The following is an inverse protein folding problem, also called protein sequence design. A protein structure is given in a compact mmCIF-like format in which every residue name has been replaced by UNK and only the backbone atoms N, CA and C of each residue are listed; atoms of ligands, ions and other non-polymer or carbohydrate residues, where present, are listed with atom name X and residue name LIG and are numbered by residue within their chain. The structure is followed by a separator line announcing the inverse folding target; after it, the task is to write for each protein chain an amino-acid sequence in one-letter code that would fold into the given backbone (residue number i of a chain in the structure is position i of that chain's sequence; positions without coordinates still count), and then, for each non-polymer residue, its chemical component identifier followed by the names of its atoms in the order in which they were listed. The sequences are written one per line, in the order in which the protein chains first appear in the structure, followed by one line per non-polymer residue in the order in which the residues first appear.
data_IF_044040020143
#
_entry.id   IF_044040020143
#
_cell.length_a   1.000
_cell.length_b   1.000
_cell.length_c   1.000
_cell.angle_alpha   90.00
_cell.angle_beta   90.00
_cell.angle_gamma   90.00
#
_symmetry.space_group_name_H-M   'P 1'
#
loop_
_entity.id
_entity.type
_entity.pdbx_description
1 polymer ?
#
# COMPACT_ATOMS: atom_id res chain seq x y z
N UNK A 1 22.75 51.00 -5.99
CA UNK A 1 23.95 51.03 -4.68
C UNK A 1 23.02 50.45 -4.05
N UNK A 2 22.74 48.94 -3.83
CA UNK A 2 23.41 48.27 -2.56
C UNK A 2 22.98 48.63 -0.93
N UNK A 3 22.51 48.07 -0.23
CA UNK A 3 23.01 46.73 0.25
C UNK A 3 22.34 46.51 1.27
N UNK A 4 22.06 45.24 1.75
CA UNK A 4 22.40 44.67 2.80
C UNK A 4 21.74 45.62 4.24
N UNK A 5 21.33 44.36 5.55
CA UNK A 5 21.38 43.03 5.88
C UNK A 5 20.32 43.09 7.23
N UNK A 6 19.38 41.84 7.25
CA UNK A 6 19.54 40.99 8.59
C UNK A 6 18.50 41.61 9.53
N UNK A 7 17.77 40.38 10.25
CA UNK A 7 17.54 39.49 10.75
C UNK A 7 16.12 38.82 11.39
N UNK A 8 15.02 38.02 11.04
CA UNK A 8 14.87 36.65 10.57
C UNK A 8 14.07 36.21 11.39
N UNK A 9 13.85 34.54 11.02
CA UNK A 9 13.20 33.74 11.85
C UNK A 9 13.04 32.17 10.94
N UNK A 10 14.14 31.88 11.30
CA UNK A 10 14.34 29.98 10.94
C UNK A 10 12.96 29.47 11.60
N UNK A 11 12.14 28.16 10.78
CA UNK A 11 12.73 27.13 10.08
C UNK A 11 12.12 25.76 9.73
N UNK A 12 11.38 25.20 9.14
CA UNK A 12 10.60 24.37 8.97
C UNK A 12 11.21 23.69 7.80
N UNK A 13 11.87 22.68 7.84
CA UNK A 13 12.67 21.82 7.00
C UNK A 13 11.66 20.91 6.20
N UNK A 14 11.12 20.93 5.26
CA UNK A 14 11.00 19.66 4.37
C UNK A 14 11.78 18.95 2.90
N UNK A 15 12.70 18.35 3.44
CA UNK A 15 12.91 17.11 2.80
C UNK A 15 12.46 15.55 2.33
N UNK A 16 11.88 15.62 1.40
CA UNK A 16 11.03 15.02 0.34
C UNK A 16 10.96 15.18 -0.76
N UNK A 17 12.38 15.33 -1.44
CA UNK A 17 11.89 15.18 -3.19
C UNK A 17 11.77 13.95 -3.95
N UNK A 18 10.60 13.47 -3.83
CA UNK A 18 10.06 12.86 -5.09
C UNK A 18 10.81 13.15 -6.48
N UNK A 19 11.58 12.41 -7.20
CA UNK A 19 12.13 13.26 -8.16
C UNK A 19 11.25 12.15 -8.93
N UNK A 20 9.92 12.39 -9.75
CA UNK A 20 9.74 12.61 -11.12
C UNK A 20 10.11 12.78 -12.48
N UNK A 21 10.71 12.03 -13.05
CA UNK A 21 11.69 12.10 -14.32
C UNK A 21 10.23 11.56 -15.38
N UNK A 22 9.72 12.46 -16.25
CA UNK A 22 8.50 12.79 -16.70
C UNK A 22 9.39 12.44 -18.36
N UNK A 23 9.81 11.54 -19.30
CA UNK A 23 10.19 11.34 -20.47
C UNK A 23 9.21 11.56 -21.32
N UNK A 24 9.02 13.30 -22.16
CA UNK A 24 7.95 12.74 -23.37
C UNK A 24 8.62 12.99 -24.31
N UNK A 25 8.51 11.57 -25.43
CA UNK A 25 9.31 11.38 -26.49
C UNK A 25 8.10 11.60 -27.65
N UNK A 26 7.43 13.01 -27.79
CA UNK A 26 6.64 13.68 -28.77
C UNK A 26 7.76 14.12 -29.97
N UNK A 27 7.84 14.02 -31.31
CA UNK A 27 8.32 14.73 -32.51
C UNK A 27 8.81 16.36 -32.12
N UNK A 28 9.67 16.16 -31.88
CA UNK A 28 10.23 17.76 -31.35
C UNK A 28 11.53 18.38 -32.18
N UNK A 29 11.00 18.90 -33.15
CA UNK A 29 12.02 19.71 -33.75
C UNK A 29 13.39 20.63 -32.63
N UNK A 30 14.31 20.56 -33.68
CA UNK A 30 15.74 20.42 -32.81
C UNK A 30 15.76 21.89 -32.07
N UNK A 31 14.82 22.92 -32.04
CA UNK A 31 15.06 24.28 -31.47
C UNK A 31 14.39 24.24 -29.64
N UNK A 32 13.48 23.12 -29.75
CA UNK A 32 12.40 23.75 -28.73
C UNK A 32 13.29 22.62 -27.01
N UNK A 33 14.48 21.99 -27.60
CA UNK A 33 15.53 21.51 -26.33
C UNK A 33 15.86 22.61 -25.32
N UNK A 34 16.44 23.08 -26.03
CA UNK A 34 17.06 24.55 -25.32
C UNK A 34 16.58 25.30 -24.75
N UNK A 35 15.02 25.78 -24.95
CA UNK A 35 14.81 26.92 -24.46
C UNK A 35 14.02 26.37 -23.05
N UNK A 36 13.66 25.18 -22.81
CA UNK A 36 12.61 24.24 -22.02
C UNK A 36 13.85 24.22 -20.84
N UNK A 37 14.92 23.76 -21.48
CA UNK A 37 16.17 24.04 -20.38
C UNK A 37 16.39 24.94 -19.31
N UNK A 38 16.41 26.03 -20.34
CA UNK A 38 16.81 27.29 -19.49
C UNK A 38 15.75 27.89 -18.75
N UNK A 39 14.32 27.53 -18.73
CA UNK A 39 13.38 27.94 -18.25
C UNK A 39 13.11 27.54 -16.81
N UNK A 40 13.34 25.74 -16.71
CA UNK A 40 13.22 25.45 -15.31
C UNK A 40 14.61 25.07 -14.40
N UNK A 41 15.83 25.52 -14.86
CA UNK A 41 17.30 25.73 -14.51
C UNK A 41 17.80 27.05 -13.75
N UNK A 42 16.99 27.47 -13.19
CA UNK A 42 17.41 29.39 -12.40
C UNK A 42 17.14 28.95 -10.96
N UNK A 43 16.40 27.87 -10.57
CA UNK A 43 16.01 27.29 -8.99
C UNK A 43 16.59 26.65 -8.52
N UNK A 44 16.76 24.99 -9.30
CA UNK A 44 16.95 24.28 -9.06
C UNK A 44 18.87 24.01 -8.85
N UNK A 45 19.21 24.66 -8.97
CA UNK A 45 21.05 24.81 -9.35
C UNK A 45 21.59 24.31 -8.07
N UNK A 46 20.89 24.16 -6.83
CA UNK A 46 22.24 23.76 -5.38
C UNK A 46 21.62 22.81 -5.41
N UNK A 47 22.45 21.59 -5.82
CA UNK A 47 22.52 20.49 -5.14
C UNK A 47 22.25 19.63 -6.01
N UNK A 48 22.00 19.55 -7.59
CA UNK A 48 21.98 18.52 -8.61
C UNK A 48 23.46 18.08 -9.07
N UNK A 49 24.17 17.13 -8.36
CA UNK A 49 25.89 17.07 -9.29
C UNK A 49 24.84 16.21 -10.11
N UNK A 50 25.41 16.65 -11.19
CA UNK A 50 24.96 16.22 -12.76
C UNK A 50 26.32 15.35 -12.80
N UNK A 51 26.27 14.04 -13.01
CA UNK A 51 26.78 12.90 -13.68
C UNK A 51 27.43 13.12 -14.70
N UNK A 52 28.30 13.75 -15.00
CA UNK A 52 29.02 14.69 -16.09
C UNK A 52 29.09 13.17 -17.15
N UNK A 53 29.44 12.06 -16.70
CA UNK A 53 29.40 10.86 -17.39
C UNK A 53 27.88 10.24 -17.83
N UNK A 54 27.22 10.39 -17.11
CA UNK A 54 25.66 9.96 -17.59
C UNK A 54 25.38 11.02 -18.83
N UNK A 55 25.53 12.41 -18.94
CA UNK A 55 25.14 13.53 -19.52
C UNK A 55 26.11 12.96 -20.92
N UNK A 56 27.21 12.61 -20.61
CA UNK A 56 28.18 12.46 -22.18
C UNK A 56 27.87 11.08 -22.55
N UNK A 57 27.11 10.08 -21.78
CA UNK A 57 26.49 8.30 -22.31
C UNK A 57 25.10 9.10 -22.97
N UNK A 58 24.75 9.64 -22.47
CA UNK A 58 23.12 9.77 -23.56
C UNK A 58 24.00 10.60 -24.77
N UNK A 59 24.43 11.44 -24.33
CA UNK A 59 25.10 12.38 -25.53
C UNK A 59 25.63 11.87 -26.92
N UNK A 60 26.01 10.73 -26.26
CA UNK A 60 27.17 10.02 -27.22
C UNK A 60 26.02 8.76 -27.70
N UNK A 61 25.20 8.28 -26.93
CA UNK A 61 24.11 7.08 -27.11
C UNK A 61 23.20 8.26 -28.29
N UNK A 62 22.93 9.00 -28.10
CA UNK A 62 22.16 10.02 -29.13
C UNK A 62 22.43 10.05 -30.46
N UNK A 63 23.77 10.35 -30.29
CA UNK A 63 25.28 10.90 -31.55
C UNK A 63 24.86 9.25 -32.66
N UNK A 64 25.45 8.53 -31.86
CA UNK A 64 25.13 7.21 -32.41
C UNK A 64 24.10 6.42 -33.24
N UNK A 65 22.40 7.19 -32.25
CA UNK A 65 21.54 6.48 -32.73
C UNK A 65 21.03 7.38 -33.86
N UNK A 66 20.85 8.92 -34.15
CA UNK A 66 20.64 9.38 -35.31
C UNK A 66 21.35 9.74 -36.11
N UNK A 67 22.83 9.12 -36.23
CA UNK A 67 23.42 8.55 -37.40
C UNK A 67 23.10 7.25 -37.96
N UNK A 68 22.52 6.06 -37.09
CA UNK A 68 21.51 5.05 -37.59
C UNK A 68 20.68 5.13 -37.99
N UNK A 69 19.79 6.08 -37.61
CA UNK A 69 18.25 6.92 -38.33
C UNK A 69 18.17 7.33 -38.99
N UNK A 70 19.46 7.89 -39.76
CA UNK A 70 19.64 8.55 -41.18
C UNK A 70 19.77 7.17 -42.22
N UNK A 71 20.42 6.15 -41.94
CA UNK A 71 20.84 5.08 -42.67
C UNK A 71 19.94 3.87 -42.88
N UNK A 72 18.53 3.80 -41.80
CA UNK A 72 17.55 3.22 -42.13
C UNK A 72 16.31 4.10 -41.85
N UNK A 73 15.59 4.00 -42.57
CA UNK A 73 14.45 4.25 -42.64
C UNK A 73 13.45 3.66 -41.36
N UNK A 74 13.96 3.41 -39.98
CA UNK A 74 12.92 2.13 -38.74
C UNK A 74 12.90 3.20 -38.37
N UNK A 75 11.91 2.95 -37.77
CA UNK A 75 10.68 4.15 -36.58
C UNK A 75 11.08 4.72 -35.71
N UNK A 76 10.98 5.91 -34.91
CA UNK A 76 11.26 6.32 -33.79
C UNK A 76 11.17 5.64 -32.19
N UNK A 77 10.03 4.41 -32.89
CA UNK A 77 9.40 4.00 -31.49
C UNK A 77 10.10 3.02 -31.09
N UNK A 78 11.13 2.51 -31.82
CA UNK A 78 12.18 0.96 -31.67
C UNK A 78 13.18 1.53 -31.02
N UNK A 79 13.30 3.02 -30.67
CA UNK A 79 14.61 3.41 -30.28
C UNK A 79 14.39 4.05 -28.36
N UNK A 80 12.71 4.22 -28.66
CA UNK A 80 12.47 4.69 -27.47
C UNK A 80 12.29 3.18 -26.27
N UNK A 81 12.10 2.10 -27.01
CA UNK A 81 12.22 0.76 -25.72
C UNK A 81 13.13 0.27 -25.24
N UNK A 82 14.29 1.03 -26.22
CA UNK A 82 16.13 0.29 -25.77
C UNK A 82 16.72 1.40 -25.15
N UNK A 83 16.25 2.91 -24.80
CA UNK A 83 17.05 4.07 -24.28
C UNK A 83 16.51 3.81 -22.73
N UNK A 84 15.31 3.92 -22.72
CA UNK A 84 14.82 3.78 -21.45
C UNK A 84 14.60 2.41 -20.87
N UNK A 85 14.93 1.68 -20.61
CA UNK A 85 15.68 0.66 -19.62
C UNK A 85 17.26 0.77 -19.44
N UNK A 86 17.80 0.81 -20.62
CA UNK A 86 19.12 1.59 -20.03
C UNK A 86 19.48 2.61 -18.95
N UNK A 87 18.90 3.97 -19.21
CA UNK A 87 18.33 5.05 -18.32
C UNK A 87 17.88 4.30 -17.24
N UNK A 88 16.69 3.46 -17.00
CA UNK A 88 16.53 3.05 -15.58
C UNK A 88 17.94 2.49 -15.15
N UNK A 89 18.45 1.22 -15.38
CA UNK A 89 19.66 0.81 -15.18
C UNK A 89 20.92 1.25 -14.45
N UNK A 90 20.84 2.67 -15.42
CA UNK A 90 22.09 3.38 -14.90
C UNK A 90 21.49 4.38 -13.29
N UNK A 91 20.61 4.97 -13.48
CA UNK A 91 19.81 5.91 -12.67
C UNK A 91 19.99 4.45 -11.47
N UNK A 92 19.53 3.39 -11.14
CA UNK A 92 19.62 2.44 -10.39
C UNK A 92 20.76 1.70 -9.59
N UNK A 93 21.92 1.26 -10.78
CA UNK A 93 22.90 1.83 -10.33
C UNK A 93 23.58 2.86 -10.32
N UNK A 94 23.52 3.45 -10.44
CA UNK A 94 23.66 4.73 -9.18
C UNK A 94 23.56 5.57 -8.05
N UNK A 95 21.99 4.39 -7.92
CA UNK A 95 21.15 5.33 -6.53
C UNK A 95 21.73 3.85 -5.61
N UNK A 96 21.56 2.68 -6.36
CA UNK A 96 22.70 1.59 -5.08
C UNK A 96 23.73 1.42 -5.16
N UNK A 97 24.79 2.08 -5.60
CA UNK A 97 26.47 2.80 -5.44
C UNK A 97 26.37 3.55 -4.38
N UNK A 98 25.62 4.39 -4.03
CA UNK A 98 25.30 5.59 -2.76
C UNK A 98 24.18 5.08 -1.86
N UNK A 99 23.48 4.35 -1.96
CA UNK A 99 22.44 3.42 -0.87
C UNK A 99 23.05 2.68 0.32
N UNK A 100 22.47 2.99 1.37
CA UNK A 100 23.18 1.75 2.60
C UNK A 100 22.52 0.88 2.48
N UNK A 101 21.55 0.28 1.39
CA UNK A 101 20.91 -1.26 0.72
C UNK A 101 21.51 -2.09 1.03
N UNK A 102 23.06 -1.65 0.21
CA UNK A 102 23.75 -2.88 -0.35
C UNK A 102 24.52 -3.72 0.87
N UNK A 103 24.41 -2.54 3.09
CA UNK A 103 25.15 -2.89 3.40
C UNK A 103 24.14 -3.43 4.62
N UNK A 104 22.96 -4.27 4.39
CA UNK A 104 21.86 -4.91 5.36
C UNK A 104 22.67 -6.27 5.64
N UNK A 105 23.85 -6.52 6.50
CA UNK A 105 24.03 -7.90 6.98
C UNK A 105 23.27 -7.74 7.93
N UNK A 106 23.29 -9.30 7.95
CA UNK A 106 22.34 -10.10 9.31
C UNK A 106 22.46 -9.51 10.72
N UNK A 107 24.08 -9.08 11.19
CA UNK A 107 24.31 -8.58 12.51
C UNK A 107 23.89 -7.39 12.36
N UNK A 108 23.77 -6.58 11.69
CA UNK A 108 23.38 -5.09 11.19
C UNK A 108 21.45 -5.18 12.22
N UNK A 109 20.91 -5.76 10.88
CA UNK A 109 19.12 -5.92 11.72
C UNK A 109 18.89 -6.42 13.24
N UNK A 110 20.01 -7.24 13.56
CA UNK A 110 19.63 -7.91 14.91
C UNK A 110 20.33 -6.97 15.65
N UNK A 111 21.66 -5.68 15.62
CA UNK A 111 21.39 -4.82 16.39
C UNK A 111 20.97 -3.62 15.96
N UNK A 112 19.71 -3.85 15.15
CA UNK A 112 18.84 -2.88 15.46
C UNK A 112 17.60 -3.31 16.51
N UNK A 113 17.32 -4.65 15.71
CA UNK A 113 16.15 -5.02 16.72
C UNK A 113 16.37 -5.02 18.47
N UNK A 114 17.89 -5.10 18.65
CA UNK A 114 18.38 -4.78 20.21
C UNK A 114 17.94 -3.77 20.55
N UNK A 115 18.25 -2.57 19.79
CA UNK A 115 18.48 -1.09 20.01
C UNK A 115 16.83 -0.91 20.43
N UNK A 116 16.22 -1.35 19.52
CA UNK A 116 14.61 -1.02 19.67
C UNK A 116 13.63 -2.26 21.09
N UNK A 117 14.59 -3.13 21.05
CA UNK A 117 14.64 -3.61 22.99
C UNK A 117 14.51 -2.89 23.72
N UNK A 118 15.55 -2.04 23.59
CA UNK A 118 16.48 -1.21 24.73
C UNK A 118 15.70 -0.07 24.96
N UNK A 119 15.19 0.25 23.90
CA UNK A 119 14.88 1.86 23.38
C UNK A 119 13.37 1.41 24.22
N UNK A 120 12.81 0.29 24.61
CA UNK A 120 11.36 -0.15 24.85
C UNK A 120 10.59 0.04 24.03
N UNK A 121 10.62 0.35 22.80
CA UNK A 121 9.66 0.19 21.49
C UNK A 121 9.21 -0.56 21.49
N UNK A 122 9.60 -2.01 21.11
CA UNK A 122 9.20 -3.19 20.95
C UNK A 122 9.57 -4.09 22.56
N UNK A 123 8.83 -4.84 22.96
CA UNK A 123 9.07 -6.08 24.08
C UNK A 123 9.10 -7.49 23.27
N UNK A 124 10.25 -8.26 23.09
CA UNK A 124 10.59 -9.54 22.55
C UNK A 124 9.16 -10.33 23.55
N UNK A 125 7.95 -11.07 22.55
CA UNK A 125 7.46 -12.43 23.31
C UNK A 125 8.31 -13.95 23.14
N UNK A 126 9.10 -13.95 22.05
CA UNK A 126 10.18 -15.14 22.04
C UNK A 126 11.33 -14.69 21.96
N UNK A 127 12.53 -15.74 22.37
CA UNK A 127 14.44 -15.76 23.11
C UNK A 127 14.26 -15.64 21.71
N UNK A 128 14.25 -15.62 20.60
CA UNK A 128 14.84 -15.62 19.16
C UNK A 128 14.56 -14.63 17.98
N UNK A 129 15.39 -14.27 17.07
CA UNK A 129 14.81 -13.22 16.40
C UNK A 129 14.17 -13.48 15.36
N UNK A 130 14.69 -15.28 14.91
CA UNK A 130 13.81 -15.53 13.66
C UNK A 130 13.25 -17.30 13.84
N UNK A 131 12.27 -17.59 13.09
CA UNK A 131 11.73 -19.38 13.32
C UNK A 131 11.27 -19.84 11.91
N UNK A 132 11.15 -20.94 11.42
CA UNK A 132 10.81 -21.06 10.82
C UNK A 132 9.33 -21.40 11.12
N UNK A 133 8.76 -21.04 9.62
CA UNK A 133 7.16 -21.78 9.93
C UNK A 133 6.84 -23.12 9.41
N UNK A 134 6.71 -23.50 10.67
CA UNK A 134 5.55 -25.08 10.74
C UNK A 134 4.96 -25.59 9.48
N UNK A 135 5.12 -26.35 9.16
CA UNK A 135 4.17 -26.74 8.04
C UNK A 135 2.87 -27.69 8.93
N UNK A 136 1.73 -26.82 8.70
CA UNK A 136 0.54 -26.85 9.34
C UNK A 136 -0.13 -27.45 8.25
N UNK A 137 -1.29 -28.35 8.62
CA UNK A 137 -2.45 -29.34 8.05
C UNK A 137 -3.37 -28.14 8.06
N UNK A 138 -4.13 -27.14 7.04
CA UNK A 138 -5.05 -26.42 7.01
C UNK A 138 -6.41 -26.94 7.59
N UNK A 139 -6.93 -28.37 7.43
CA UNK A 139 -8.31 -28.71 7.61
C UNK A 139 -8.00 -29.15 9.06
N UNK A 140 -6.64 -29.63 9.81
CA UNK A 140 -6.48 -29.99 11.04
C UNK A 140 -6.88 -28.83 12.10
N UNK A 141 -5.98 -27.55 11.71
CA UNK A 141 -6.27 -26.51 12.52
C UNK A 141 -7.30 -25.37 12.37
N UNK A 142 -8.27 -25.94 11.14
CA UNK A 142 -9.53 -24.93 11.03
C UNK A 142 -10.54 -25.62 11.66
N UNK A 143 -10.29 -27.53 11.90
CA UNK A 143 -11.62 -28.26 12.51
C UNK A 143 -12.15 -27.20 13.24
N UNK A 144 -13.58 -27.09 12.86
CA UNK A 144 -14.84 -27.17 13.84
C UNK A 144 -14.51 -25.42 14.07
N UNK A 145 -13.76 -24.44 13.24
CA UNK A 145 -13.50 -23.28 13.36
C UNK A 145 -13.92 -22.61 11.99
N UNK A 146 -14.82 -21.60 12.26
CA UNK A 146 -15.13 -20.34 11.12
C UNK A 146 -14.18 -18.81 10.93
N UNK A 147 -13.63 -18.86 10.10
CA UNK A 147 -12.73 -17.72 9.77
C UNK A 147 -13.00 -16.93 8.92
N UNK A 148 -12.97 -15.45 9.11
CA UNK A 148 -14.06 -14.45 7.89
C UNK A 148 -12.72 -13.32 7.50
N UNK A 149 -12.84 -13.05 6.02
CA UNK A 149 -12.21 -12.07 5.41
C UNK A 149 -12.68 -11.19 5.64
N UNK A 150 -12.48 -10.16 5.26
CA UNK A 150 -12.78 -8.45 5.26
C UNK A 150 -11.80 -7.36 4.26
N UNK A 151 -12.16 -7.39 3.37
CA UNK A 151 -11.27 -6.45 2.73
C UNK A 151 -12.30 -5.63 1.89
N UNK A 152 -11.75 -4.01 1.40
CA UNK A 152 -12.56 -2.79 0.98
C UNK A 152 -11.81 -2.51 -0.25
N UNK A 153 -12.75 -2.19 -1.32
CA UNK A 153 -12.84 -2.10 -3.03
C UNK A 153 -13.24 -0.13 -3.12
N UNK A 154 -12.25 0.17 -4.00
CA UNK A 154 -12.93 2.19 -3.89
C UNK A 154 -12.46 2.39 -5.56
N UNK A 155 -13.33 3.02 -6.04
CA UNK A 155 -13.39 3.76 -7.48
C UNK A 155 -13.56 5.38 -7.48
N UNK A 156 -13.31 5.70 -8.45
CA UNK A 156 -14.13 7.00 -8.50
C UNK A 156 -13.97 7.55 -10.15
N UNK A 157 -15.02 8.20 -9.91
CA UNK A 157 -15.98 8.49 -11.33
C UNK A 157 -15.51 9.86 -11.81
N UNK A 158 -14.24 10.55 -12.01
CA UNK A 158 -13.59 11.81 -12.42
C UNK A 158 -14.54 12.58 -13.22
N UNK A 159 -16.01 13.00 -13.33
CA UNK A 159 -16.47 14.23 -14.08
C UNK A 159 -16.16 15.68 -13.54
N UNK A 160 -16.10 16.67 -13.96
CA UNK A 160 -15.90 18.11 -13.70
C UNK A 160 -17.09 18.82 -13.84
N UNK A 161 -17.81 19.11 -12.87
CA UNK A 161 -17.03 20.08 -11.59
C UNK A 161 -17.14 18.70 -10.64
N UNK A 162 -18.46 17.26 -10.97
CA UNK A 162 -18.64 16.43 -9.93
C UNK A 162 -17.86 15.19 -9.82
N UNK A 163 -16.95 14.84 -8.48
CA UNK A 163 -16.04 13.63 -8.39
C UNK A 163 -17.22 12.95 -7.75
N UNK A 164 -17.06 11.75 -8.14
CA UNK A 164 -17.95 10.51 -7.36
C UNK A 164 -17.24 9.59 -6.80
N UNK A 165 -17.05 9.11 -5.84
CA UNK A 165 -16.44 8.03 -5.27
C UNK A 165 -17.15 7.21 -4.91
N UNK A 166 -16.68 6.26 -4.97
CA UNK A 166 -17.68 4.69 -4.63
C UNK A 166 -16.70 3.84 -3.72
N UNK A 167 -17.25 2.87 -2.65
CA UNK A 167 -16.25 2.33 -1.87
C UNK A 167 -17.05 1.24 -1.53
N UNK A 168 -16.99 -0.25 -1.51
CA UNK A 168 -17.76 -1.18 -0.96
C UNK A 168 -16.94 -2.22 -0.60
N UNK A 169 -17.28 -2.94 0.88
CA UNK A 169 -16.62 -3.87 1.65
C UNK A 169 -17.06 -5.01 0.80
N UNK A 170 -16.52 -6.23 1.34
CA UNK A 170 -16.97 -7.80 0.96
C UNK A 170 -16.43 -8.23 2.50
N UNK A 171 -17.00 -9.45 2.29
CA UNK A 171 -16.43 -10.27 3.38
C UNK A 171 -16.79 -11.64 2.83
N UNK A 172 -15.68 -12.40 2.96
CA UNK A 172 -15.69 -14.17 2.62
C UNK A 172 -15.03 -14.87 3.70
N UNK A 173 -16.63 -16.31 3.92
CA UNK A 173 -16.59 -16.65 4.99
C UNK A 173 -15.83 -18.11 4.49
N UNK A 174 -15.49 -18.67 5.69
CA UNK A 174 -14.92 -20.25 5.68
C UNK A 174 -15.41 -21.19 6.86
N UNK A 175 -15.47 -21.95 7.07
CA UNK A 175 -16.29 -22.90 8.04
C UNK A 175 -16.23 -24.49 8.00
N UNK A 176 -15.23 -24.84 8.94
CA UNK A 176 -15.13 -26.49 9.03
C UNK A 176 -16.37 -27.15 10.30
N UNK A 177 -17.13 -26.00 10.06
CA UNK A 177 -18.19 -26.42 11.65
C UNK A 177 -19.00 -27.48 10.74
N UNK A 178 -19.32 -28.58 11.11
CA UNK A 178 -20.54 -29.39 10.60
C UNK A 178 -21.69 -28.68 10.39
N UNK A 179 -22.32 -28.42 11.59
CA UNK A 179 -23.99 -28.13 12.02
C UNK A 179 -23.97 -26.53 11.59
N UNK A 180 -22.91 -25.50 10.60
CA UNK A 180 -22.74 -24.48 10.04
C UNK A 180 -23.05 -23.79 8.80
N UNK A 181 -24.03 -23.49 8.37
CA UNK A 181 -25.07 -23.47 7.65
C UNK A 181 -25.34 -21.93 7.20
N UNK A 182 -24.31 -21.50 7.66
CA UNK A 182 -23.98 -19.29 6.95
C UNK A 182 -23.68 -18.91 6.05
N UNK A 183 -23.60 -18.90 4.68
CA UNK A 183 -22.77 -18.09 3.46
C UNK A 183 -22.92 -16.93 3.86
N UNK A 184 -22.39 -16.47 4.71
CA UNK A 184 -21.79 -15.01 4.84
C UNK A 184 -20.61 -14.30 4.08
N UNK A 185 -21.28 -14.61 2.70
CA UNK A 185 -19.88 -14.22 1.47
C UNK A 185 -20.99 -13.33 0.88
N UNK A 186 -19.87 -12.00 0.24
CA UNK A 186 -20.71 -11.12 -0.70
C UNK A 186 -20.16 -9.71 -0.50
N UNK A 187 -20.76 -8.85 -1.43
CA UNK A 187 -20.40 -7.56 -0.54
C UNK A 187 -21.43 -6.84 0.38
N UNK A 188 -20.88 -6.38 1.31
CA UNK A 188 -21.72 -5.89 2.78
C UNK A 188 -21.77 -4.81 2.82
N UNK A 189 -21.12 -3.73 2.53
CA UNK A 189 -21.60 -2.59 2.66
C UNK A 189 -21.33 -1.81 1.31
N UNK A 190 -21.93 -0.79 1.15
CA UNK A 190 -21.48 0.40 -0.17
C UNK A 190 -21.58 1.88 0.16
N UNK A 191 -20.52 2.60 -0.42
CA UNK A 191 -20.89 3.97 0.12
C UNK A 191 -20.51 4.99 -1.12
N UNK A 192 -21.46 5.92 -1.52
CA UNK A 192 -21.23 6.82 -2.29
C UNK A 192 -20.96 8.16 -1.80
N UNK A 193 -19.84 9.08 -2.29
CA UNK A 193 -19.63 10.46 -1.87
C UNK A 193 -19.17 10.99 -3.06
N UNK A 194 -19.78 12.54 -3.15
CA UNK A 194 -19.69 13.47 -4.42
C UNK A 194 -18.77 14.27 -3.23
N UNK A 195 -17.79 14.89 -3.94
CA UNK A 195 -16.87 15.89 -3.67
C UNK A 195 -16.71 17.16 -4.27
N UNK A 196 -17.26 18.07 -3.78
CA UNK A 196 -18.03 19.29 -4.53
C UNK A 196 -16.59 20.63 -3.66
N UNK A 197 -15.55 20.27 -4.12
CA UNK A 197 -14.35 21.19 -3.89
C UNK A 197 -13.63 21.65 -5.06
N UNK A 198 -12.65 23.00 -4.80
CA UNK A 198 -11.36 23.03 -5.44
C UNK A 198 -10.16 23.23 -4.50
N UNK A 199 -9.73 23.38 -5.82
CA UNK A 199 -7.96 22.79 -5.14
C UNK A 199 -7.17 21.49 -5.34
N UNK A 200 -6.21 20.78 -5.11
CA UNK A 200 -5.95 20.18 -5.53
C UNK A 200 -6.54 18.93 -5.24
N UNK A 201 -7.86 18.51 -6.42
CA UNK A 201 -8.31 17.65 -6.27
C UNK A 201 -7.66 15.74 -6.66
N UNK A 202 -7.04 15.36 -7.08
CA UNK A 202 -6.03 14.15 -7.03
C UNK A 202 -5.83 13.65 -5.49
N UNK A 203 -5.32 14.64 -4.57
CA UNK A 203 -4.87 14.31 -3.62
C UNK A 203 -6.39 14.78 -2.71
N UNK A 204 -7.63 15.42 -2.54
CA UNK A 204 -8.27 15.07 -1.88
C UNK A 204 -9.24 13.96 -2.27
N UNK A 205 -9.46 12.99 -3.34
CA UNK A 205 -10.01 12.05 -3.90
C UNK A 205 -9.45 11.02 -3.42
N UNK A 206 -7.78 11.04 -3.17
CA UNK A 206 -7.21 9.90 -2.47
C UNK A 206 -7.39 9.85 -0.99
N UNK A 207 -7.54 11.09 -0.39
CA UNK A 207 -8.08 11.10 0.77
C UNK A 207 -9.25 10.42 1.30
N UNK A 208 -10.08 10.95 0.95
CA UNK A 208 -11.93 10.34 0.78
C UNK A 208 -11.94 9.52 0.31
N UNK A 209 -10.78 8.99 -0.26
CA UNK A 209 -11.58 7.31 -0.80
C UNK A 209 -10.79 6.50 0.24
N UNK A 210 -9.73 6.86 1.07
CA UNK A 210 -9.05 6.13 2.03
C UNK A 210 -10.11 5.67 3.31
N UNK A 211 -10.71 7.40 3.70
CA UNK A 211 -11.77 7.64 4.84
C UNK A 211 -12.67 6.40 4.18
N UNK A 212 -13.21 6.27 2.74
CA UNK A 212 -14.59 5.88 3.05
C UNK A 212 -14.10 4.21 3.28
N UNK A 213 -13.03 3.93 2.84
CA UNK A 213 -12.49 2.69 2.81
C UNK A 213 -12.53 2.16 4.30
N UNK A 214 -12.00 2.50 4.93
CA UNK A 214 -12.10 2.74 6.81
C UNK A 214 -13.09 2.69 6.84
N UNK A 215 -14.17 3.67 6.45
CA UNK A 215 -15.40 3.65 7.22
C UNK A 215 -16.31 2.45 6.70
N UNK A 216 -16.13 1.83 5.70
CA UNK A 216 -16.72 0.95 5.05
C UNK A 216 -16.65 -0.17 5.70
N UNK A 217 -15.24 -0.63 5.78
CA UNK A 217 -14.40 -1.84 6.47
C UNK A 217 -14.91 -1.93 8.51
N UNK A 218 -14.56 -1.08 8.63
CA UNK A 218 -14.37 -0.84 10.25
C UNK A 218 -16.01 -1.26 10.46
N UNK A 219 -16.94 -0.44 9.65
CA UNK A 219 -18.62 -0.74 10.16
C UNK A 219 -18.90 -2.59 9.52
N UNK A 220 -18.39 -3.23 8.48
CA UNK A 220 -18.69 -3.87 8.10
C UNK A 220 -18.40 -5.02 9.29
N UNK A 221 -16.77 -4.83 9.83
CA UNK A 221 -16.54 -5.47 11.30
C UNK A 221 -17.25 -5.61 12.04
N UNK A 222 -17.92 -5.01 12.71
CA UNK A 222 -18.79 -4.14 13.77
C UNK A 222 -19.60 -5.12 13.44
N UNK A 223 -20.40 -4.81 12.42
CA UNK A 223 -21.70 -5.76 12.09
C UNK A 223 -21.90 -6.92 11.70
N UNK A 224 -20.53 -7.74 11.35
CA UNK A 224 -21.07 -9.05 11.56
C UNK A 224 -20.46 -9.58 12.83
N UNK A 225 -19.28 -8.61 13.47
CA UNK A 225 -19.31 -9.18 15.20
C UNK A 225 -20.37 -8.62 15.96
N UNK A 226 -21.59 -8.32 15.79
CA UNK A 226 -22.73 -8.57 16.03
C UNK A 226 -23.31 -9.44 15.91
N UNK A 227 -23.64 -9.43 14.60
CA UNK A 227 -25.06 -10.24 14.20
C UNK A 227 -24.41 -11.78 14.08
N UNK A 228 -22.94 -11.94 13.57
CA UNK A 228 -22.75 -13.27 13.65
C UNK A 228 -21.73 -13.41 14.70
N UNK A 229 -20.97 -12.76 15.70
CA UNK A 229 -20.25 -13.19 16.35
C UNK A 229 -20.34 -14.71 17.36
N UNK A 230 -21.24 -15.25 17.39
CA UNK A 230 -21.84 -16.90 18.10
C UNK A 230 -20.77 -17.79 17.55
N UNK A 231 -20.70 -17.29 16.16
CA UNK A 231 -20.21 -17.96 14.85
C UNK A 231 -19.08 -18.37 14.73
N UNK A 232 -18.15 -17.31 14.90
CA UNK A 232 -16.98 -16.57 14.08
C UNK A 232 -16.05 -16.92 15.43
N UNK A 233 -14.71 -17.76 15.14
CA UNK A 233 -13.73 -17.52 15.90
C UNK A 233 -12.53 -16.76 15.64
N UNK A 234 -12.57 -16.35 14.37
CA UNK A 234 -11.24 -15.29 13.57
C UNK A 234 -11.84 -14.26 12.90
N UNK A 235 -11.37 -13.16 12.67
CA UNK A 235 -11.69 -12.41 11.81
C UNK A 235 -10.14 -11.51 10.70
N UNK A 236 -9.39 -11.94 9.74
CA UNK A 236 -8.81 -11.62 9.06
C UNK A 236 -8.91 -10.38 8.35
N UNK A 237 -8.56 -9.49 8.45
CA UNK A 237 -8.76 -8.17 7.94
C UNK A 237 -7.48 -7.57 7.12
N UNK A 238 -7.87 -6.93 6.26
CA UNK A 238 -6.45 -6.43 5.63
C UNK A 238 -6.28 -5.22 6.18
N UNK A 239 -4.64 -4.81 6.14
CA UNK A 239 -4.46 -3.47 6.78
C UNK A 239 -3.74 -3.68 8.15
N UNK A 240 -2.88 -2.05 8.83
CA UNK A 240 -2.56 -2.50 10.13
C UNK A 240 -3.79 -2.66 11.15
N UNK A 241 -3.21 -2.53 12.68
CA UNK A 241 -4.89 -2.91 13.72
C UNK A 241 -5.38 -1.39 13.60
N UNK A 242 -3.77 -0.54 13.71
CA UNK A 242 -3.89 0.92 14.36
C UNK A 242 -3.38 1.48 13.23
N UNK A 243 -3.60 2.80 13.23
CA UNK A 243 -3.45 4.10 12.08
C UNK A 243 -3.58 5.35 12.69
N UNK A 244 -2.38 6.35 12.79
CA UNK A 244 -2.80 7.53 13.50
C UNK A 244 -4.14 7.93 13.24
N UNK A 245 -4.71 8.82 12.01
CA UNK A 245 -5.64 9.12 11.57
C UNK A 245 -7.04 8.45 11.67
N UNK A 246 -6.55 7.34 11.74
CA UNK A 246 -7.99 6.52 11.96
C UNK A 246 -8.23 5.28 13.37
N UNK A 247 -7.09 6.02 14.34
CA UNK A 247 -7.00 5.16 15.68
C UNK A 247 -8.14 4.79 16.21
N UNK A 248 -9.14 5.79 16.46
CA UNK A 248 -10.48 5.54 17.20
C UNK A 248 -11.64 4.50 16.50
N UNK A 249 -11.43 4.59 15.48
CA UNK A 249 -12.00 3.64 14.41
C UNK A 249 -12.11 2.81 14.14
N UNK A 250 -10.48 1.85 14.36
CA UNK A 250 -10.13 0.91 14.34
C UNK A 250 -9.85 0.46 15.57
N UNK A 251 -9.82 1.02 16.66
CA UNK A 251 -9.97 0.65 18.30
C UNK A 251 -11.13 0.34 18.41
N UNK A 252 -12.33 0.94 17.91
CA UNK A 252 -13.59 0.91 18.06
C UNK A 252 -13.92 -0.51 17.47
N UNK A 253 -13.72 -0.64 16.69
CA UNK A 253 -13.99 -2.40 16.22
C UNK A 253 -13.54 -3.10 16.69
N UNK A 254 -11.68 -3.13 16.63
CA UNK A 254 -11.33 -4.08 17.73
C UNK A 254 -11.75 -4.44 18.92
N UNK A 255 -12.68 -3.08 19.77
CA UNK A 255 -13.03 -3.55 20.93
C UNK A 255 -14.22 -4.19 20.90
N UNK A 256 -14.66 -4.11 20.28
CA UNK A 256 -16.17 -4.91 19.74
C UNK A 256 -16.05 -6.56 19.26
N UNK A 257 -14.93 -6.96 18.53
CA UNK A 257 -14.31 -8.14 18.87
C UNK A 257 -14.00 -8.61 19.88
N UNK A 258 -13.06 -7.81 20.82
CA UNK A 258 -12.64 -8.81 21.63
C UNK A 258 -13.92 -8.71 22.79
N UNK A 259 -14.90 -8.16 22.70
CA UNK A 259 -15.67 -8.02 23.55
C UNK A 259 -16.75 -8.81 23.37
N UNK A 260 -16.46 -9.76 22.27
CA UNK A 260 -16.96 -11.33 22.01
C UNK A 260 -16.54 -12.24 21.85
N UNK A 261 -14.92 -11.74 22.59
CA UNK A 261 -13.74 -12.79 22.30
C UNK A 261 -13.63 -13.80 20.94
N UNK A 262 -13.33 -12.63 20.05
CA UNK A 262 -13.69 -12.57 18.11
C UNK A 262 -12.24 -12.38 18.16
N UNK A 263 -11.18 -13.48 17.70
CA UNK A 263 -10.12 -12.99 17.26
C UNK A 263 -9.54 -12.18 16.36
N UNK A 264 -8.92 -10.84 16.22
CA UNK A 264 -8.74 -9.92 15.29
C UNK A 264 -7.34 -10.63 14.78
N UNK A 265 -7.07 -10.71 13.62
CA UNK A 265 -5.74 -11.02 12.48
C UNK A 265 -5.84 -10.47 11.67
N UNK A 266 -4.89 -9.14 11.56
CA UNK A 266 -4.35 -8.03 10.54
C UNK A 266 -3.10 -8.36 9.50
N UNK A 267 -3.52 -8.26 8.44
CA UNK A 267 -2.41 -8.71 7.83
C UNK A 267 -2.17 -7.45 6.75
N UNK A 268 -1.03 -7.18 6.21
CA UNK A 268 0.08 -5.99 5.97
C UNK A 268 0.93 -6.90 4.59
N UNK A 269 0.45 -6.66 3.44
CA UNK A 269 1.25 -6.98 2.35
C UNK A 269 2.89 -5.92 2.09
N UNK A 270 2.49 -4.52 2.21
CA UNK A 270 3.22 -3.97 2.10
C UNK A 270 3.29 -2.43 3.18
N UNK A 271 4.20 -3.24 4.14
CA UNK A 271 4.48 -2.72 5.41
C UNK A 271 5.51 -1.67 4.81
N UNK A 272 4.88 -0.17 4.89
CA UNK A 272 6.19 0.83 5.15
C UNK A 272 6.20 1.60 6.58
N UNK A 273 6.11 0.53 7.48
CA UNK A 273 6.35 1.05 8.70
C UNK A 273 8.28 0.80 9.48
N UNK A 274 8.42 1.56 10.18
CA UNK A 274 9.26 1.67 10.74
C UNK A 274 9.56 1.31 12.38
N UNK A 275 8.73 0.76 12.31
CA UNK A 275 8.53 0.31 14.29
C UNK A 275 10.01 0.21 14.76
N UNK A 276 10.64 -0.70 14.19
CA UNK A 276 12.73 -1.16 14.07
C UNK A 276 13.40 -0.30 13.67
N UNK A 277 13.57 0.29 11.99
CA UNK A 277 13.85 0.80 11.41
C UNK A 277 14.38 2.01 12.14
N UNK A 278 13.11 2.21 12.61
CA UNK A 278 13.43 3.67 13.25
C UNK A 278 14.42 4.32 14.28
N UNK A 279 14.76 3.14 14.84
CA UNK A 279 16.11 3.45 15.87
C UNK A 279 17.36 3.34 14.99
N UNK A 280 17.48 3.22 13.56
CA UNK A 280 18.43 3.26 13.13
C UNK A 280 19.14 4.40 12.86
N UNK A 281 19.84 5.46 12.24
CA UNK A 281 19.99 6.81 11.38
C UNK A 281 19.84 6.41 10.12
N UNK A 282 19.68 5.67 10.21
CA UNK A 282 18.93 5.83 7.75
C UNK A 282 16.87 5.94 8.09
N UNK A 283 16.60 6.97 7.92
CA UNK A 283 15.53 7.65 8.02
C UNK A 283 14.29 6.61 6.39
N UNK A 284 15.11 6.29 5.65
CA UNK A 284 14.33 5.49 4.09
C UNK A 284 14.29 4.10 4.67
N UNK A 285 14.51 3.60 5.56
CA UNK A 285 14.36 2.16 6.17
C UNK A 285 13.18 1.95 6.44
N UNK A 286 12.65 0.78 6.12
CA UNK A 286 11.46 0.39 6.49
C UNK A 286 11.80 -0.75 7.22
N UNK A 287 11.01 -1.48 8.20
CA UNK A 287 10.79 -2.62 8.78
C UNK A 287 11.00 -3.80 7.68
N UNK A 288 10.50 -3.54 6.15
CA UNK A 288 9.96 -4.45 5.41
C UNK A 288 11.51 -4.45 4.58
N UNK A 289 12.42 -3.40 4.40
CA UNK A 289 13.38 -3.82 4.01
C UNK A 289 14.31 -4.53 4.48
N UNK A 290 14.41 -4.39 6.10
CA UNK A 290 14.97 -5.16 7.00
C UNK A 290 14.93 -6.59 6.89
N UNK A 291 13.75 -7.20 6.99
CA UNK A 291 12.93 -8.56 6.86
C UNK A 291 13.32 -9.11 5.71
N UNK A 292 13.10 -8.35 4.59
CA UNK A 292 13.68 -8.82 3.08
C UNK A 292 14.64 -9.21 3.12
N UNK A 293 15.95 -8.68 3.77
CA UNK A 293 17.17 -9.22 3.82
C UNK A 293 17.31 -10.24 4.68
N UNK A 294 16.98 -10.23 5.86
CA UNK A 294 17.06 -11.02 6.86
C UNK A 294 16.82 -12.13 7.34
N UNK A 295 15.42 -12.56 6.15
CA UNK A 295 14.44 -13.70 6.43
C UNK A 295 14.50 -14.56 5.31
N UNK A 296 14.92 -15.43 5.47
CA UNK A 296 14.96 -16.57 3.87
C UNK A 296 13.26 -17.09 4.05
N UNK A 297 12.90 -17.59 2.45
CA UNK A 297 11.72 -17.68 2.04
C UNK A 297 10.97 -18.94 3.41
N UNK A 298 9.73 -19.07 3.90
CA UNK A 298 8.99 -19.51 4.87
C UNK A 298 9.52 -19.39 6.00
N UNK A 299 10.37 -18.33 6.32
CA UNK A 299 10.96 -18.05 7.69
C UNK A 299 9.70 -16.48 8.25
N UNK A 300 9.69 -16.77 9.99
CA UNK A 300 9.15 -14.84 10.21
C UNK A 300 10.49 -14.56 11.30
N UNK A 301 10.20 -13.12 11.18
CA UNK A 301 10.31 -12.89 12.70
C UNK A 301 9.79 -13.44 13.94
N UNK A 302 10.43 -13.48 15.19
CA UNK A 302 9.86 -13.19 16.63
C UNK A 302 9.30 -12.68 16.22
N UNK A 303 8.01 -12.77 17.35
CA UNK A 303 6.93 -11.81 17.80
C UNK A 303 7.41 -10.83 18.14
N UNK A 304 6.40 -9.67 18.67
CA UNK A 304 6.97 -8.19 19.45
C UNK A 304 6.01 -7.82 20.12
N UNK A 305 5.43 -7.19 20.84
CA UNK A 305 4.80 -5.74 21.37
C UNK A 305 5.15 -4.85 20.81
N UNK A 306 4.13 -3.95 20.54
CA UNK A 306 4.62 -2.73 19.54
C UNK A 306 4.07 -1.66 21.18
N UNK A 307 4.95 -1.18 21.56
CA UNK A 307 5.22 0.56 22.52
C UNK A 307 5.55 1.19 22.16
N UNK A 308 5.01 1.92 20.93
CA UNK A 308 5.50 3.06 20.81
C UNK A 308 4.24 4.03 20.96
N UNK A 309 4.77 5.34 20.61
CA UNK A 309 3.78 7.07 21.03
C UNK A 309 2.43 6.12 20.16
N UNK A 310 2.06 5.81 19.34
CA UNK A 310 0.91 5.35 18.45
C UNK A 310 0.15 4.99 19.34
N UNK A 311 0.40 4.35 20.11
CA UNK A 311 -0.54 3.40 21.24
C UNK A 311 0.15 3.50 22.78
N UNK A 312 0.44 4.37 22.97
CA UNK A 312 1.21 4.58 24.22
C UNK A 312 -0.31 4.78 25.42
N UNK A 313 -1.05 5.54 24.80
CA UNK A 313 -2.95 5.74 25.09
C UNK A 313 -3.59 4.22 25.69
N UNK A 314 -3.18 3.28 24.58
CA UNK A 314 -3.66 2.24 24.73
C UNK A 314 -3.77 1.18 26.27
N UNK A 315 -4.78 0.58 26.70
CA UNK A 315 -5.22 -0.73 27.38
C UNK A 315 -3.43 -1.26 26.95
N UNK A 316 -3.35 -2.11 27.98
CA UNK A 316 -1.95 -3.00 27.89
C UNK A 316 -2.42 -4.44 26.86
N UNK A 317 -3.03 -4.53 27.11
CA UNK A 317 -4.45 -6.11 26.25
C UNK A 317 -4.62 -5.45 24.99
N UNK A 318 -4.60 -4.39 24.68
CA UNK A 318 -5.04 -3.62 23.32
C UNK A 318 -3.91 -2.91 22.46
N UNK A 319 -2.49 -3.77 23.32
CA UNK A 319 -1.41 -3.12 22.41
C UNK A 319 -1.48 -4.00 21.27
N UNK A 320 -0.75 -3.78 20.17
CA UNK A 320 -0.33 -4.37 19.14
C UNK A 320 1.03 -5.17 19.19
N UNK A 321 0.52 -6.53 18.98
CA UNK A 321 1.39 -7.82 18.86
C UNK A 321 1.99 -7.92 17.31
N UNK A 322 2.73 -7.61 16.55
CA UNK A 322 3.35 -7.89 15.55
C UNK A 322 4.24 -8.80 15.17
N UNK A 323 4.22 -9.72 13.85
CA UNK A 323 5.42 -10.35 13.41
C UNK A 323 5.68 -10.09 11.86
N UNK A 324 6.72 -9.86 11.27
CA UNK A 324 6.91 -10.37 10.05
C UNK A 324 7.25 -11.77 9.46
N UNK A 325 6.90 -12.18 8.22
CA UNK A 325 6.97 -13.39 7.77
C UNK A 325 6.95 -13.18 5.84
N UNK A 326 8.23 -13.46 5.73
CA UNK A 326 8.37 -14.43 4.44
C UNK A 326 7.51 -15.41 3.60
N UNK A 327 6.71 -15.17 3.20
CA UNK A 327 5.84 -16.63 2.31
C UNK A 327 6.99 -17.27 1.48
N UNK A 328 6.30 -18.62 1.06
CA UNK A 328 7.28 -19.14 0.29
C UNK A 328 7.03 -18.40 -1.16
N UNK A 329 6.41 -17.80 -1.57
CA UNK A 329 6.47 -16.73 -3.07
C UNK A 329 7.15 -15.77 -2.65
N UNK A 330 7.89 -15.84 -1.80
CA UNK A 330 8.71 -14.49 -1.05
C UNK A 330 8.32 -13.34 -1.28
N UNK A 331 6.88 -13.27 -0.47
CA UNK A 331 6.15 -11.70 -0.36
C UNK A 331 5.96 -11.71 0.55
N UNK A 332 6.82 -10.82 1.58
CA UNK A 332 6.90 -10.38 2.71
C UNK A 332 5.15 -9.72 3.33
N UNK A 333 4.75 -10.04 4.32
CA UNK A 333 3.70 -9.94 5.07
C UNK A 333 4.43 -9.22 6.71
N UNK A 334 2.99 -8.55 7.22
CA UNK A 334 3.37 -8.36 8.70
C UNK A 334 1.81 -8.22 9.08
N UNK A 335 2.23 -9.29 10.06
CA UNK A 335 0.58 -9.76 10.43
C UNK A 335 0.67 -8.94 12.19
N UNK A 336 -0.61 -8.28 12.29
CA UNK A 336 -0.81 -7.78 13.99
C UNK A 336 -2.42 -8.31 14.54
N UNK A 337 -2.11 -8.34 15.68
CA UNK A 337 -3.26 -8.43 16.40
C UNK A 337 -3.51 -8.00 17.70
N UNK A 338 -3.96 -7.71 18.61
CA UNK A 338 -4.01 -6.88 19.69
C UNK A 338 -3.57 -8.24 21.14
N UNK A 339 -2.78 -8.03 21.99
CA UNK A 339 -2.33 -8.74 22.72
C UNK A 339 -3.33 -9.64 23.59
N UNK A 340 -4.04 -9.26 24.28
CA UNK A 340 -5.17 -10.08 24.95
C UNK A 340 -5.70 -11.41 24.61
N UNK A 341 -4.96 -11.97 22.79
CA UNK A 341 -5.34 -12.84 22.50
C UNK A 341 -4.29 -13.70 22.69
N UNK A 342 -2.90 -13.29 22.41
CA UNK A 342 -1.62 -14.22 23.40
C UNK A 342 -1.88 -14.13 24.81
N UNK A 343 -2.67 -13.76 25.42
CA UNK A 343 -2.90 -13.73 27.10
C UNK A 343 -3.80 -15.11 27.45
N UNK A 344 -5.29 -14.48 26.27
CA UNK A 344 -6.06 -16.02 26.57
C UNK A 344 -5.79 -17.08 25.94
N UNK A 345 -5.28 -17.12 24.60
CA UNK A 345 -5.06 -18.54 23.61
C UNK A 345 -3.68 -19.05 23.35
N UNK A 346 -2.67 -18.04 23.93
CA UNK A 346 -1.61 -18.44 23.28
C UNK A 346 -0.68 -18.31 21.84
N UNK A 347 0.59 -17.71 21.63
CA UNK A 347 1.15 -17.05 20.54
C UNK A 347 0.59 -18.82 19.76
N UNK A 348 1.21 -19.31 19.71
CA UNK A 348 1.47 -20.77 18.72
C UNK A 348 0.00 -21.19 18.32
N UNK A 349 -1.07 -20.97 19.62
CA UNK A 349 -2.77 -21.03 18.54
C UNK A 349 -2.84 -19.94 17.55
N UNK A 350 -2.23 -18.55 17.84
CA UNK A 350 -2.73 -17.91 16.69
C UNK A 350 -1.52 -17.96 15.34
N UNK A 351 -0.45 -17.92 15.94
CA UNK A 351 0.28 -18.27 14.64
C UNK A 351 -0.13 -19.74 13.77
N UNK A 352 -0.73 -20.67 14.15
CA UNK A 352 -1.18 -21.73 13.31
C UNK A 352 -2.50 -21.37 12.80
N UNK A 353 -3.47 -20.78 13.33
CA UNK A 353 -4.43 -20.09 12.65
C UNK A 353 -3.91 -19.66 11.22
N UNK A 354 -2.96 -18.01 11.25
CA UNK A 354 -2.21 -17.89 10.38
C UNK A 354 -1.56 -18.20 9.39
N UNK A 355 -1.34 -19.30 9.95
CA UNK A 355 -0.16 -20.31 8.91
C UNK A 355 -1.17 -21.39 7.94
N UNK A 356 -2.68 -21.43 8.71
CA UNK A 356 -3.45 -22.23 8.15
C UNK A 356 -4.31 -21.73 6.72
N UNK A 357 -4.43 -20.41 7.53
CA UNK A 357 -4.63 -19.16 5.93
C UNK A 357 -4.04 -19.20 5.10
N UNK A 358 -2.94 -18.72 5.50
CA UNK A 358 -2.02 -18.77 4.44
C UNK A 358 -1.56 -20.01 3.66
N UNK A 359 -1.48 -21.27 4.20
CA UNK A 359 -1.54 -22.42 3.59
C UNK A 359 -2.36 -22.17 2.77
N UNK A 360 -3.63 -22.48 2.84
CA UNK A 360 -4.97 -22.54 2.01
C UNK A 360 -4.79 -21.18 0.86
N UNK A 361 -3.93 -20.28 1.15
CA UNK A 361 -3.93 -19.16 0.47
C UNK A 361 -3.08 -19.24 -0.58
N UNK A 362 -2.22 -20.03 -0.77
CA UNK A 362 -0.34 -20.44 -1.10
C UNK A 362 0.35 -19.43 -0.67
N UNK A 363 0.41 -19.70 0.26
CA UNK A 363 1.58 -18.45 0.93
C UNK A 363 0.63 -16.79 1.37
N UNK A 364 -0.26 -16.56 1.05
CA UNK A 364 -1.10 -15.80 1.26
C UNK A 364 -2.18 -15.74 2.56
N UNK A 365 -3.07 -14.71 3.00
CA UNK A 365 -4.19 -15.08 3.76
C UNK A 365 -5.24 -15.54 2.38
N UNK A 366 -5.72 -16.42 2.75
CA UNK A 366 -6.94 -17.09 1.72
C UNK A 366 -8.32 -16.34 1.91
N UNK A 367 -8.59 -15.79 3.00
CA UNK A 367 -9.89 -15.03 3.47
C UNK A 367 -9.48 -13.78 2.81
N UNK A 368 -8.96 -13.03 2.82
CA UNK A 368 -8.35 -12.04 2.60
C UNK A 368 -8.48 -11.44 1.34
N UNK A 369 -7.29 -12.67 0.36
CA UNK A 369 -7.63 -12.79 -1.36
C UNK A 369 -8.96 -12.92 -1.12
N UNK A 370 -10.22 -13.30 -0.58
CA UNK A 370 -11.24 -14.31 -1.77
C UNK A 370 -11.75 -12.23 -1.29
N UNK A 371 -12.21 -12.37 -0.10
CA UNK A 371 -12.49 -10.92 0.27
C UNK A 371 -12.08 -9.90 -0.80
N UNK A 372 -10.95 -9.66 -0.84
CA UNK A 372 -10.53 -8.58 -2.36
C UNK A 372 -11.30 -8.79 -3.51
N UNK A 373 -11.40 -10.03 -4.16
CA UNK A 373 -11.75 -10.27 -4.94
C UNK A 373 -12.87 -9.69 -4.88
N UNK A 374 -14.16 -10.18 -4.51
CA UNK A 374 -15.41 -9.21 -4.22
C UNK A 374 -15.45 -8.11 -3.87
N UNK A 375 -14.54 -7.24 -3.59
CA UNK A 375 -15.11 -6.07 -2.93
C UNK A 375 -14.23 -5.41 -4.33
N UNK A 376 -13.43 -5.99 -5.29
CA UNK A 376 -12.96 -5.24 -6.79
C UNK A 376 -14.14 -4.92 -7.10
N UNK A 377 -14.28 -3.51 -8.08
CA UNK A 377 -14.75 -3.23 -8.90
C UNK A 377 -14.25 -3.35 -10.38
N UNK A 378 -15.03 -4.49 -10.91
CA UNK A 378 -14.61 -4.91 -12.60
C UNK A 378 -14.88 -3.93 -13.40
N UNK A 379 -13.87 -3.98 -14.16
CA UNK A 379 -13.85 -2.90 -15.76
C UNK A 379 -15.59 -2.92 -16.20
N UNK A 380 -16.50 -4.02 -15.92
CA UNK A 380 -17.76 -4.58 -16.62
C UNK A 380 -18.49 -3.39 -16.20
N UNK A 381 -18.17 -3.54 -14.21
CA UNK A 381 -19.23 -2.77 -13.20
C UNK A 381 -18.89 -1.52 -13.39
N UNK A 382 -17.24 -1.12 -13.39
CA UNK A 382 -17.00 0.37 -13.61
C UNK A 382 -17.63 1.44 -14.94
N UNK A 383 -17.50 0.31 -15.91
CA UNK A 383 -18.27 0.89 -17.77
C UNK A 383 -19.80 0.92 -16.97
N UNK A 384 -20.39 0.57 -16.70
CA UNK A 384 -22.12 0.20 -15.89
C UNK A 384 -22.26 1.33 -15.37
N UNK A 385 -21.35 1.67 -14.70
CA UNK A 385 -21.57 2.94 -13.53
C UNK A 385 -21.32 4.27 -14.52
N UNK A 386 -20.39 4.27 -14.67
CA UNK A 386 -20.35 5.29 -15.59
C UNK A 386 -21.00 5.57 -16.35
N UNK A 387 -22.41 4.58 -17.16
CA UNK A 387 -22.98 4.85 -18.05
C UNK A 387 -24.66 5.44 -17.65
N UNK A 388 -24.48 4.95 -16.47
CA UNK A 388 -26.03 5.37 -15.05
C UNK A 388 -25.48 6.41 -15.10
N UNK A 389 -24.69 6.83 -14.52
CA UNK A 389 -24.47 8.17 -13.74
C UNK A 389 -24.38 9.22 -15.41
N UNK A 390 -23.82 8.65 -16.39
CA UNK A 390 -23.91 9.89 -17.37
C UNK A 390 -25.34 9.89 -17.83
N UNK A 391 -26.08 9.17 -18.32
CA UNK A 391 -27.57 8.96 -18.21
C UNK A 391 -28.16 9.25 -17.39
N UNK A 392 -28.20 9.39 -16.24
CA UNK A 392 -28.99 10.80 -15.23
C UNK A 392 -28.52 12.01 -15.63
N UNK A 393 -26.87 12.59 -15.45
CA UNK A 393 -26.86 13.63 -15.97
C UNK A 393 -27.26 14.51 -16.72
N UNK A 394 -27.89 13.08 -18.15
CA UNK A 394 -28.25 14.11 -19.43
C UNK A 394 -29.76 14.19 -19.22
N UNK A 395 -30.63 13.01 -18.95
CA UNK A 395 -31.89 13.11 -18.47
C UNK A 395 -32.34 14.23 -17.23
N UNK A 396 -31.39 14.67 -16.47
CA UNK A 396 -31.52 15.96 -15.54
C UNK A 396 -30.86 17.30 -16.50
N UNK A 397 -30.77 17.45 -17.66
CA UNK A 397 -30.63 18.89 -18.18
C UNK A 397 -28.97 18.91 -18.47
N UNK A 398 -28.11 17.89 -17.92
CA UNK A 398 -27.03 18.21 -17.87
C UNK A 398 -25.88 18.05 -19.41
N UNK A 399 -25.20 18.83 -20.22
CA UNK A 399 -24.92 19.14 -20.84
C UNK A 399 -23.38 18.34 -21.14
N UNK A 400 -23.29 17.44 -21.93
CA UNK A 400 -21.89 15.93 -21.60
C UNK A 400 -20.59 16.99 -22.03
N UNK A 401 -20.70 18.28 -22.75
CA UNK A 401 -19.70 19.24 -23.17
C UNK A 401 -19.34 19.94 -21.72
N UNK A 402 -20.46 20.01 -20.72
CA UNK A 402 -19.79 20.40 -18.96
C UNK A 402 -18.69 19.32 -18.10
N UNK A 403 -19.26 17.91 -18.65
CA UNK A 403 -18.48 16.85 -18.21
C UNK A 403 -17.06 17.02 -18.33
N UNK A 404 -16.35 17.93 -18.83
CA UNK A 404 -14.90 17.51 -19.15
C UNK A 404 -14.02 16.22 -17.93
N UNK A 405 -13.60 15.37 -18.97
CA UNK A 405 -12.66 14.17 -18.24
C UNK A 405 -11.67 14.28 -18.60
N UNK A 406 -10.72 14.85 -17.61
CA UNK A 406 -9.51 14.99 -17.87
C UNK A 406 -7.71 14.09 -18.67
N UNK A 407 -8.83 12.89 -18.98
CA UNK A 407 -7.97 11.57 -19.50
C UNK A 407 -8.54 10.74 -20.45
N UNK A 408 -9.65 11.06 -20.52
CA UNK A 408 -9.67 9.64 -21.73
C UNK A 408 -11.33 9.75 -22.99
N UNK A 409 -11.40 10.72 -23.40
CA UNK A 409 -12.61 11.28 -24.58
C UNK A 409 -12.19 10.08 -26.09
N UNK A 410 -11.02 9.94 -26.13
CA UNK A 410 -10.42 9.27 -27.39
C UNK A 410 -10.71 7.77 -26.99
N UNK A 411 -10.71 7.16 -26.00
CA UNK A 411 -10.90 5.73 -26.05
C UNK A 411 -12.38 4.52 -25.42
N UNK A 412 -13.21 5.78 -25.32
CA UNK A 412 -14.82 5.19 -25.11
C UNK A 412 -15.76 5.94 -26.19
N UNK A 413 -14.83 6.89 -26.76
CA UNK A 413 -16.07 7.13 -28.26
C UNK A 413 -15.50 6.40 -29.82
N UNK A 414 -14.11 6.05 -29.63
CA UNK A 414 -13.34 5.28 -30.59
C UNK A 414 -14.18 4.09 -31.60
N UNK A 415 -14.43 3.59 -30.64
CA UNK A 415 -15.09 1.79 -30.63
C UNK A 415 -16.81 2.08 -31.36
N UNK A 416 -17.38 3.21 -31.34
CA UNK A 416 -18.66 3.46 -31.72
C UNK A 416 -18.97 3.96 -33.22
N UNK A 417 -17.61 3.90 -33.92
CA UNK A 417 -18.04 4.93 -35.26
C UNK A 417 -17.22 3.30 -36.43
N UNK A 418 -18.09 2.81 -37.05
CA UNK A 418 -18.44 2.23 -38.16
C UNK A 418 -17.40 0.83 -38.42
#
# INVERSE_FOLDING_TARGET
MNNQLLRGSKGFSPTSVLQYVTLYIGHCNTHTIREYYDYYCKDCVLSMTTNGRLVEILETNYRRIKRRSIESKRRPEILSHILLPRILENVIRNYIAKSHIGSLTKNYVESLIDRAIDSGIIIPIERGYKYEIPKVDPLLILKNKAIVGVDGGGFAIKLHPMRIILAKSAVFFHSQRPDLNYDIKGIWRTSVAILRRTGNIEEQLRIKMREMLVDVEVQTVKEIAEEYGGYIDAIFWDGPLYASRYMNKFYSAVKTLTNRAIICIKSVKNSFASRIAQVSDVYELTDADLYVAYLSPNQRSSAYIYNGNLVSKLPEDMKPVFLYVKSPQKIMLRYEFPYWIIEEFGLDYVLNLIYADMALGDGISYVISRADNLARFSDQERRYLIYRVLRALRESGVDETILFNERRWTRFFSEGRR
#
